data_IF_901101658770
#
_entry.id   IF_901101658770
#
_cell.length_a   1.000
_cell.length_b   1.000
_cell.length_c   1.000
_cell.angle_alpha   90.00
_cell.angle_beta   90.00
_cell.angle_gamma   90.00
#
_symmetry.space_group_name_H-M   'P 1'
#
loop_
_entity.id
_entity.type
_entity.pdbx_description
1 polymer ?
#
# COMPACT_ATOMS: atom_id res chain seq x y z
N UNK A 1 13.39 -13.44 -19.51
CA UNK A 1 14.39 -12.35 -18.51
C UNK A 1 15.46 -12.30 -19.27
N UNK A 2 16.09 -13.06 -19.78
CA UNK A 2 17.51 -12.92 -20.54
C UNK A 2 17.45 -11.93 -21.60
N UNK A 3 16.27 -11.78 -22.51
CA UNK A 3 16.29 -10.98 -23.17
C UNK A 3 16.10 -9.71 -22.98
N UNK A 4 15.38 -9.51 -21.82
CA UNK A 4 15.14 -7.83 -21.72
C UNK A 4 16.68 -7.69 -21.05
N UNK A 5 16.76 -8.36 -20.00
CA UNK A 5 18.40 -7.71 -19.33
C UNK A 5 19.31 -7.06 -20.67
N UNK A 6 19.38 -8.05 -21.94
CA UNK A 6 20.21 -7.64 -22.50
C UNK A 6 20.13 -6.39 -23.11
N UNK A 7 18.61 -5.87 -23.28
CA UNK A 7 18.15 -4.61 -24.28
C UNK A 7 18.48 -3.71 -23.29
N UNK A 8 18.52 -4.10 -21.69
CA UNK A 8 18.37 -3.14 -20.70
C UNK A 8 20.43 -2.87 -20.58
N UNK A 9 21.33 -3.70 -20.87
CA UNK A 9 22.73 -3.52 -21.14
C UNK A 9 22.81 -2.64 -22.20
N UNK A 10 21.76 -2.60 -23.97
CA UNK A 10 22.36 -1.48 -24.63
C UNK A 10 22.01 0.16 -23.82
N UNK A 11 21.56 0.24 -23.21
CA UNK A 11 21.21 1.33 -22.46
C UNK A 11 22.77 2.08 -22.45
N UNK A 12 23.70 1.37 -21.90
CA UNK A 12 25.17 1.75 -21.61
C UNK A 12 26.18 1.61 -22.17
N UNK A 13 25.75 0.44 -23.24
CA UNK A 13 26.42 0.28 -24.41
C UNK A 13 25.87 1.46 -26.03
N UNK A 14 24.95 1.96 -25.88
CA UNK A 14 24.01 2.17 -26.82
C UNK A 14 23.42 1.24 -28.07
N UNK A 15 22.15 1.56 -28.29
CA UNK A 15 21.35 0.94 -29.48
C UNK A 15 21.87 1.41 -30.89
N UNK A 16 21.82 -0.07 -31.79
CA UNK A 16 22.06 0.43 -32.81
C UNK A 16 20.64 1.33 -34.09
N UNK A 17 20.76 2.04 -34.61
CA UNK A 17 20.04 2.87 -35.41
C UNK A 17 19.62 2.06 -36.53
N UNK A 18 18.38 1.31 -36.68
CA UNK A 18 18.15 0.51 -37.76
C UNK A 18 18.13 1.23 -38.89
N UNK A 19 18.55 2.36 -39.34
CA UNK A 19 18.31 2.87 -40.71
C UNK A 19 19.88 3.44 -41.00
N UNK A 20 20.54 3.87 -40.29
CA UNK A 20 22.00 3.94 -40.43
C UNK A 20 23.26 4.00 -39.70
N UNK A 21 22.58 2.24 -39.39
CA UNK A 21 23.70 1.47 -38.55
C UNK A 21 24.47 2.26 -37.39
N UNK A 22 24.20 3.55 -37.37
CA UNK A 22 25.00 4.10 -36.21
C UNK A 22 24.43 3.79 -34.46
N UNK A 23 25.55 3.97 -33.59
CA UNK A 23 25.52 3.72 -32.07
C UNK A 23 24.73 5.53 -31.65
N UNK A 24 23.61 4.48 -31.17
CA UNK A 24 22.65 6.13 -30.76
C UNK A 24 22.08 6.08 -29.20
N UNK A 25 22.09 7.08 -28.47
CA UNK A 25 21.76 6.91 -27.14
C UNK A 25 20.59 6.78 -26.47
N UNK A 26 19.87 6.13 -25.56
CA UNK A 26 18.36 5.49 -24.71
C UNK A 26 17.69 6.45 -25.08
N UNK A 27 18.04 8.06 -25.20
CA UNK A 27 17.02 9.00 -25.44
C UNK A 27 16.74 9.04 -27.29
N UNK A 28 17.93 8.96 -28.04
CA UNK A 28 17.32 9.22 -29.39
C UNK A 28 16.53 7.44 -29.85
N UNK A 29 16.89 6.63 -29.55
CA UNK A 29 16.55 5.51 -29.37
C UNK A 29 14.99 5.68 -29.03
N UNK A 30 14.95 5.90 -27.94
CA UNK A 30 13.39 6.51 -27.56
C UNK A 30 12.68 7.16 -28.72
N UNK A 31 13.43 8.15 -29.18
CA UNK A 31 12.64 9.19 -30.10
C UNK A 31 12.58 8.73 -31.71
N UNK A 32 13.03 7.69 -31.88
CA UNK A 32 13.59 6.93 -33.04
C UNK A 32 12.09 5.49 -32.87
N UNK A 33 11.64 5.00 -32.15
CA UNK A 33 10.75 4.25 -31.59
C UNK A 33 11.45 3.16 -31.52
N UNK A 34 12.86 2.90 -31.60
CA UNK A 34 13.73 1.73 -31.22
C UNK A 34 13.69 1.05 -29.72
N UNK A 35 13.36 2.07 -28.89
CA UNK A 35 12.98 1.72 -27.61
C UNK A 35 11.62 2.28 -27.03
N UNK A 36 10.98 1.41 -26.89
CA UNK A 36 9.41 1.98 -25.73
C UNK A 36 9.69 3.35 -24.97
N UNK A 37 8.84 4.24 -25.46
CA UNK A 37 9.07 5.64 -24.37
C UNK A 37 8.85 5.25 -23.17
N UNK A 38 8.06 4.82 -22.01
CA UNK A 38 7.70 4.45 -20.81
C UNK A 38 9.31 3.40 -20.71
N UNK A 39 9.46 2.50 -21.38
CA UNK A 39 10.94 2.01 -21.26
C UNK A 39 12.37 2.86 -21.06
N UNK A 40 12.45 3.48 -22.14
CA UNK A 40 13.42 4.49 -22.40
C UNK A 40 13.36 5.66 -21.27
N UNK A 41 12.20 6.02 -20.61
CA UNK A 41 12.20 6.83 -19.87
C UNK A 41 12.90 6.12 -18.01
N UNK A 42 12.74 4.90 -18.19
CA UNK A 42 12.97 4.14 -16.64
C UNK A 42 14.48 4.17 -16.61
N UNK A 43 14.94 3.89 -18.09
CA UNK A 43 16.58 3.71 -18.43
C UNK A 43 17.04 4.87 -17.80
N UNK A 44 17.22 6.20 -18.56
CA UNK A 44 17.12 7.40 -18.58
C UNK A 44 17.19 7.70 -17.14
N UNK A 45 16.13 8.06 -16.16
CA UNK A 45 16.03 8.23 -14.79
C UNK A 45 17.33 7.39 -14.00
N UNK A 46 17.58 5.95 -14.19
CA UNK A 46 18.27 5.09 -13.08
C UNK A 46 20.07 5.76 -14.41
N UNK A 47 19.98 6.01 -15.26
CA UNK A 47 21.37 6.35 -15.64
C UNK A 47 21.84 7.85 -14.57
N UNK A 48 20.84 8.66 -14.98
CA UNK A 48 21.15 10.39 -14.21
C UNK A 48 21.22 10.18 -12.81
N UNK A 49 20.26 9.02 -12.54
CA UNK A 49 20.55 8.67 -10.64
C UNK A 49 21.84 7.96 -10.11
N UNK A 50 23.07 7.68 -11.10
CA UNK A 50 23.72 6.78 -10.83
C UNK A 50 25.04 7.48 -11.01
N UNK A 51 25.06 7.83 -12.60
CA UNK A 51 26.31 7.87 -13.34
C UNK A 51 26.47 8.87 -14.45
N UNK A 52 25.17 9.49 -14.39
CA UNK A 52 25.06 10.14 -15.71
C UNK A 52 24.78 9.55 -17.31
N UNK A 53 24.45 10.18 -18.10
CA UNK A 53 23.62 10.13 -19.26
C UNK A 53 24.79 9.01 -20.61
N UNK A 54 24.68 8.32 -21.06
CA UNK A 54 25.49 7.33 -22.19
C UNK A 54 25.95 8.41 -23.41
N UNK A 55 27.23 8.88 -23.40
CA UNK A 55 27.20 9.40 -25.18
C UNK A 55 28.13 8.46 -26.03
N UNK A 56 26.83 8.24 -27.10
CA UNK A 56 27.67 7.50 -27.89
C UNK A 56 28.69 7.66 -28.67
N UNK A 57 29.30 8.94 -28.88
CA UNK A 57 30.24 9.46 -29.80
C UNK A 57 31.47 9.56 -28.79
N UNK A 58 31.20 9.54 -27.91
CA UNK A 58 32.45 9.09 -26.50
C UNK A 58 32.83 7.94 -25.78
N UNK A 59 31.17 7.20 -26.36
CA UNK A 59 31.46 5.88 -26.11
C UNK A 59 31.19 6.09 -24.04
N UNK A 60 31.07 7.39 -23.55
CA UNK A 60 30.96 7.39 -21.75
C UNK A 60 30.06 8.09 -21.30
N UNK A 61 29.70 7.79 -19.70
CA UNK A 61 29.03 8.76 -19.48
C UNK A 61 29.20 10.73 -19.26
N UNK A 62 28.05 11.09 -19.99
CA UNK A 62 28.35 12.49 -19.40
C UNK A 62 27.34 13.08 -18.76
N UNK A 63 28.31 14.49 -17.86
CA UNK A 63 26.90 15.10 -17.20
C UNK A 63 25.44 15.36 -17.66
N UNK A 64 24.11 15.56 -17.15
CA UNK A 64 23.16 16.18 -17.93
C UNK A 64 23.18 17.69 -18.79
N UNK A 65 24.16 18.00 -18.37
CA UNK A 65 23.99 19.42 -18.97
C UNK A 65 25.00 18.88 -20.56
N UNK A 66 26.13 18.49 -20.41
CA UNK A 66 26.02 17.95 -21.57
C UNK A 66 25.49 17.06 -22.62
N UNK A 67 25.06 16.51 -21.81
CA UNK A 67 23.94 15.36 -22.73
C UNK A 67 23.10 16.69 -23.36
N UNK A 68 22.34 17.56 -23.00
CA UNK A 68 21.22 18.64 -23.20
C UNK A 68 22.17 18.99 -24.46
N UNK A 69 23.65 19.51 -24.33
CA UNK A 69 24.09 19.67 -25.84
C UNK A 69 24.22 19.35 -26.61
N UNK A 70 24.36 18.01 -26.26
CA UNK A 70 24.88 17.07 -27.37
C UNK A 70 23.17 16.30 -28.03
N UNK A 71 22.36 16.97 -27.36
CA UNK A 71 21.02 16.69 -27.83
C UNK A 71 20.70 14.89 -27.69
N UNK A 72 21.55 14.29 -26.90
CA UNK A 72 21.24 13.24 -26.03
C UNK A 72 20.20 12.90 -24.80
N UNK A 73 20.02 14.34 -24.54
CA UNK A 73 18.68 14.57 -23.46
C UNK A 73 17.76 15.86 -23.62
N UNK A 74 16.51 15.77 -23.35
CA UNK A 74 15.47 16.90 -23.32
C UNK A 74 15.53 17.64 -21.53
N UNK A 75 15.69 19.02 -21.49
CA UNK A 75 15.48 19.38 -20.34
C UNK A 75 14.07 19.35 -19.59
N UNK A 76 13.76 19.38 -18.30
CA UNK A 76 12.66 19.05 -17.75
C UNK A 76 11.60 17.60 -18.33
N UNK A 77 12.62 16.59 -19.35
CA UNK A 77 11.67 15.43 -19.82
C UNK A 77 11.28 14.50 -18.58
N UNK A 78 12.13 14.14 -17.53
CA UNK A 78 11.99 13.16 -16.41
C UNK A 78 10.91 14.29 -15.08
N UNK A 79 10.00 14.01 -14.58
CA UNK A 79 9.71 14.59 -13.57
C UNK A 79 9.26 13.22 -12.29
N UNK A 80 10.15 13.32 -11.43
CA UNK A 80 9.50 13.09 -10.18
C UNK A 80 8.23 12.58 -9.96
N UNK A 81 7.10 12.60 -10.51
CA UNK A 81 5.41 12.93 -10.28
C UNK A 81 4.95 12.26 -11.35
N UNK A 82 5.80 11.51 -12.08
CA UNK A 82 5.19 10.61 -13.53
C UNK A 82 4.86 9.21 -13.28
N UNK A 83 3.53 8.52 -13.72
CA UNK A 83 3.00 7.13 -13.63
C UNK A 83 4.09 6.48 -13.75
N UNK A 84 4.80 6.61 -14.91
CA UNK A 84 5.61 5.79 -15.99
C UNK A 84 6.61 5.69 -15.56
N UNK A 85 7.05 6.28 -14.46
CA UNK A 85 8.22 6.05 -13.59
C UNK A 85 8.11 5.11 -12.41
N UNK A 86 6.79 5.21 -11.69
CA UNK A 86 6.39 4.57 -10.35
C UNK A 86 6.24 2.85 -10.47
N UNK A 87 7.40 2.42 -11.27
CA UNK A 87 7.14 0.81 -11.47
C UNK A 87 7.74 0.07 -10.29
N UNK A 88 9.04 0.52 -9.66
CA UNK A 88 9.56 -0.31 -8.92
C UNK A 88 8.62 -0.03 -7.31
N UNK A 89 8.45 -1.70 -7.09
CA UNK A 89 7.63 -1.86 -6.24
C UNK A 89 8.70 -2.10 -4.67
N UNK A 90 8.47 -1.10 -3.76
CA UNK A 90 9.28 -0.64 -2.50
C UNK A 90 8.28 -2.23 -1.71
N UNK A 91 9.06 -3.57 -1.10
CA UNK A 91 8.15 -4.35 -0.58
C UNK A 91 7.71 -4.05 1.07
N UNK A 92 8.82 -2.62 1.70
CA UNK A 92 8.85 -2.53 2.80
C UNK A 92 7.38 -1.44 3.15
N UNK A 93 7.42 -0.36 2.39
CA UNK A 93 6.31 0.42 2.19
C UNK A 93 5.15 0.11 1.09
N UNK A 94 5.03 -0.84 0.22
CA UNK A 94 4.13 -1.68 -0.03
C UNK A 94 3.94 -0.52 -1.50
N UNK A 95 4.73 0.51 -1.55
CA UNK A 95 4.41 1.52 -2.51
C UNK A 95 5.21 1.28 -4.03
N UNK A 96 4.66 1.72 -5.00
CA UNK A 96 5.42 1.83 -6.46
C UNK A 96 6.01 2.92 -6.30
N UNK A 97 7.51 3.46 -6.49
CA UNK A 97 8.38 4.34 -6.35
C UNK A 97 9.24 4.14 -7.74
N UNK A 98 9.50 5.74 -8.12
CA UNK A 98 10.40 5.77 -9.19
C UNK A 98 11.75 5.10 -8.65
N UNK A 99 12.86 4.88 -9.77
CA UNK A 99 14.14 4.92 -9.25
C UNK A 99 15.49 5.58 -8.48
N UNK A 100 14.61 7.00 -8.21
CA UNK A 100 15.19 7.89 -7.53
C UNK A 100 14.80 7.61 -5.86
N UNK A 101 13.59 8.09 -5.72
CA UNK A 101 13.17 7.44 -4.69
C UNK A 101 13.35 6.43 -3.60
N UNK A 102 13.53 5.45 -5.00
CA UNK A 102 14.19 3.83 -4.24
C UNK A 102 15.31 3.90 -3.56
N UNK A 103 16.28 4.60 -4.29
CA UNK A 103 17.79 4.65 -3.65
C UNK A 103 17.97 5.46 -2.47
N UNK A 104 17.04 6.44 -2.26
CA UNK A 104 16.79 7.23 -1.11
C UNK A 104 17.01 6.63 0.23
N UNK A 105 16.19 4.96 -0.10
CA UNK A 105 15.42 4.23 0.54
C UNK A 105 16.81 2.93 1.12
N UNK A 106 17.61 2.74 0.28
CA UNK A 106 18.80 1.61 0.44
C UNK A 106 19.40 2.48 1.20
N UNK A 107 20.50 1.22 1.82
CA UNK A 107 21.26 1.46 3.02
C UNK A 107 22.65 0.73 2.08
N UNK A 108 23.11 1.67 2.58
CA UNK A 108 25.49 1.66 2.17
C UNK A 108 25.92 0.26 2.53
N UNK A 109 26.13 -0.96 2.25
CA UNK A 109 26.86 -1.99 3.24
C UNK A 109 28.40 -1.19 3.84
N UNK A 110 28.67 -1.20 5.02
CA UNK A 110 30.10 -0.69 5.13
C UNK A 110 31.31 -1.39 4.33
N UNK A 111 31.40 -2.28 4.34
CA UNK A 111 32.28 -3.41 3.93
C UNK A 111 32.73 -2.90 2.49
N UNK A 112 31.59 -3.54 1.60
CA UNK A 112 31.99 -3.26 -0.13
C UNK A 112 31.44 -2.48 -1.03
N UNK A 113 30.71 -1.25 0.17
CA UNK A 113 30.24 0.35 -0.48
C UNK A 113 28.73 -0.33 -1.39
N UNK A 114 28.46 -1.24 -1.41
CA UNK A 114 27.26 -1.63 -1.78
C UNK A 114 25.85 -1.06 -1.24
N UNK A 115 24.91 -0.27 -2.37
CA UNK A 115 23.57 -0.58 -2.30
C UNK A 115 22.79 -1.61 -2.27
N UNK A 116 21.77 -1.57 -0.67
CA UNK A 116 21.07 -2.28 -0.49
C UNK A 116 19.36 -2.19 -0.24
N UNK A 117 18.70 -2.82 -0.92
CA UNK A 117 17.11 -2.10 -0.59
C UNK A 117 17.19 -2.84 0.96
N UNK A 118 17.07 -2.06 1.29
CA UNK A 118 16.62 -3.37 3.52
C UNK A 118 14.72 -3.44 3.06
N UNK A 119 14.83 -4.56 3.63
CA UNK A 119 13.42 -5.27 3.40
C UNK A 119 13.13 -5.70 4.53
N UNK A 120 11.98 -4.96 5.23
CA UNK A 120 11.76 -5.05 6.35
C UNK A 120 10.59 -6.47 6.59
N UNK A 121 10.55 -6.85 8.14
CA UNK A 121 9.46 -7.98 8.22
C UNK A 121 8.15 -7.37 8.21
N UNK A 122 7.15 -7.14 7.72
CA UNK A 122 5.59 -7.07 7.32
C UNK A 122 4.56 -8.08 7.96
N UNK A 123 3.54 -7.72 9.05
CA UNK A 123 2.81 -7.89 9.84
C UNK A 123 1.19 -7.65 8.73
N UNK A 124 0.39 -8.70 8.87
CA UNK A 124 -0.80 -8.60 8.76
C UNK A 124 -1.98 -7.63 9.78
N UNK A 125 -2.02 -6.37 8.62
CA UNK A 125 -2.87 -5.63 9.23
C UNK A 125 -4.43 -5.49 8.65
N UNK A 126 -5.34 -4.80 9.02
CA UNK A 126 -7.00 -4.33 8.59
C UNK A 126 -6.61 -4.74 7.34
N UNK A 127 -6.04 -4.07 6.45
CA UNK A 127 -5.74 -3.42 5.04
C UNK A 127 -4.64 -3.94 3.99
N UNK A 128 -3.56 -3.28 4.37
CA UNK A 128 -1.75 -2.89 4.25
C UNK A 128 -1.42 -4.14 5.37
N UNK A 129 -0.35 -4.95 4.53
CA UNK A 129 0.95 -5.47 5.79
C UNK A 129 1.41 -4.12 6.20
N UNK A 130 1.76 -3.88 7.46
CA UNK A 130 2.15 -3.12 8.10
C UNK A 130 3.26 -3.66 8.70
N UNK A 131 4.60 -2.78 8.62
CA UNK A 131 6.10 -3.19 8.35
C UNK A 131 6.86 -3.24 9.47
N UNK A 132 7.79 -3.46 10.42
CA UNK A 132 8.18 -3.80 11.72
C UNK A 132 8.81 -2.33 12.15
N UNK A 133 9.13 -1.19 11.05
CA UNK A 133 9.54 0.02 11.48
C UNK A 133 8.42 1.06 11.66
N UNK A 134 7.44 0.56 11.17
CA UNK A 134 6.01 1.70 11.52
C UNK A 134 5.54 0.92 13.28
N UNK A 135 5.87 -0.24 13.58
CA UNK A 135 5.31 -0.79 14.61
C UNK A 135 6.28 -0.17 15.85
N UNK A 136 7.46 0.57 15.52
CA UNK A 136 8.46 0.45 16.06
C UNK A 136 8.43 2.41 16.09
N UNK A 137 8.30 3.08 15.11
CA UNK A 137 7.93 4.58 14.94
C UNK A 137 6.62 4.71 15.34
N UNK A 138 5.61 3.75 15.71
CA UNK A 138 4.48 4.00 16.46
C UNK A 138 4.49 3.64 18.22
N UNK A 139 5.54 3.12 19.10
CA UNK A 139 6.10 2.73 20.22
C UNK A 139 5.06 1.55 20.79
N UNK A 140 5.23 0.81 19.44
CA UNK A 140 3.89 -0.89 19.87
C UNK A 140 4.79 -1.48 20.18
N UNK A 141 6.21 -1.77 19.26
CA UNK A 141 7.33 -2.55 19.44
C UNK A 141 8.51 -1.49 20.40
N UNK A 142 9.08 -2.25 21.32
CA UNK A 142 10.26 -1.70 21.67
C UNK A 142 11.49 -2.11 20.36
N UNK A 143 12.53 -1.53 20.93
CA UNK A 143 13.73 -1.28 20.07
C UNK A 143 14.52 -2.70 20.38
N UNK A 144 14.48 -3.39 21.72
CA UNK A 144 14.84 -4.84 21.87
C UNK A 144 14.20 -5.91 20.88
N UNK A 145 12.94 -6.13 20.71
CA UNK A 145 12.16 -6.65 20.29
C UNK A 145 11.87 -6.29 18.79
N UNK A 146 12.35 -5.31 18.34
CA UNK A 146 12.74 -5.42 16.59
C UNK A 146 13.99 -5.69 16.73
N UNK A 147 15.11 -5.40 17.15
CA UNK A 147 16.47 -5.98 16.92
C UNK A 147 15.85 -7.76 16.97
N UNK A 148 15.87 -8.13 17.90
CA UNK A 148 15.67 -9.63 18.01
C UNK A 148 14.80 -10.38 17.16
N UNK A 149 13.60 -9.37 16.50
CA UNK A 149 12.94 -9.31 15.50
C UNK A 149 14.21 -9.99 13.87
N UNK A 150 14.46 -8.82 13.90
CA UNK A 150 15.55 -8.65 12.50
C UNK A 150 16.90 -9.68 12.76
N UNK A 151 16.47 -9.98 13.83
CA UNK A 151 17.75 -10.77 14.41
C UNK A 151 17.86 -12.49 13.69
N UNK A 152 16.22 -12.56 13.59
CA UNK A 152 15.39 -14.01 14.12
C UNK A 152 15.27 -14.67 14.94
N UNK A 153 15.72 -13.88 16.00
CA UNK A 153 15.52 -15.28 17.38
C UNK A 153 14.00 -15.04 17.72
N UNK A 154 13.12 -14.25 17.73
CA UNK A 154 11.65 -13.90 17.76
C UNK A 154 10.87 -14.47 16.37
N UNK A 155 9.86 -14.71 16.60
CA UNK A 155 8.76 -15.08 15.13
C UNK A 155 8.27 -14.01 14.97
N UNK A 156 7.35 -14.14 13.50
CA UNK A 156 6.39 -13.47 13.13
C UNK A 156 5.05 -13.95 14.19
N UNK A 157 4.88 -14.95 13.74
CA UNK A 157 3.88 -15.58 14.52
C UNK A 157 4.00 -15.23 16.17
N UNK A 158 5.43 -15.31 16.88
CA UNK A 158 5.18 -14.70 18.07
C UNK A 158 4.70 -13.42 18.42
N UNK A 159 5.22 -12.48 17.65
CA UNK A 159 5.08 -11.21 17.73
C UNK A 159 3.48 -10.56 17.83
N UNK A 160 2.95 -11.54 16.51
CA UNK A 160 1.71 -11.61 16.85
C UNK A 160 0.40 -11.97 17.82
N UNK A 161 1.24 -12.86 18.54
CA UNK A 161 0.43 -13.54 20.05
C UNK A 161 0.86 -12.73 20.85
N UNK A 162 1.49 -11.37 20.96
CA UNK A 162 1.09 -10.10 22.04
C UNK A 162 0.28 -9.41 21.69
N UNK A 163 -0.46 -9.30 22.88
CA UNK A 163 -1.82 -8.54 23.37
C UNK A 163 -1.87 -7.01 22.87
N UNK A 164 -0.71 -6.34 23.12
CA UNK A 164 -0.45 -5.21 22.45
C UNK A 164 -0.02 -4.53 20.98
N UNK A 165 0.54 -6.11 20.11
CA UNK A 165 0.37 -5.79 19.03
C UNK A 165 -0.48 -6.41 18.31
N UNK A 166 -1.18 -7.20 18.91
CA UNK A 166 -2.44 -8.01 18.05
C UNK A 166 -3.56 -6.93 18.35
N UNK A 167 -3.62 -5.92 19.36
CA UNK A 167 -4.87 -4.83 19.79
C UNK A 167 -4.53 -3.98 18.47
N UNK A 168 -3.33 -3.34 18.21
CA UNK A 168 -3.13 -2.24 17.33
C UNK A 168 -3.50 -3.00 16.06
N UNK A 169 -2.79 -4.70 15.82
CA UNK A 169 -3.11 -5.01 14.17
C UNK A 169 -4.54 -5.40 13.44
N UNK A 170 -5.28 -5.70 14.92
CA UNK A 170 -7.04 -6.24 14.61
C UNK A 170 -7.84 -5.43 15.24
N UNK A 171 -7.47 -4.63 16.23
CA UNK A 171 -8.39 -4.19 16.96
C UNK A 171 -8.34 -5.05 18.36
N UNK A 172 -9.51 -4.47 19.59
CA UNK A 172 -9.99 -4.82 20.17
C UNK A 172 -11.01 -6.10 20.16
N UNK A 173 -11.25 -6.26 19.13
CA UNK A 173 -12.47 -7.26 18.31
C UNK A 173 -13.98 -5.93 18.72
N UNK A 174 -14.80 -6.60 17.89
CA UNK A 174 -16.17 -6.17 17.73
C UNK A 174 -17.30 -7.03 18.08
N UNK A 175 -18.56 -6.86 18.19
CA UNK A 175 -19.54 -7.98 18.64
C UNK A 175 -19.88 -8.55 17.19
N UNK A 176 -19.71 -9.97 17.33
CA UNK A 176 -19.40 -10.91 16.01
C UNK A 176 -21.06 -11.20 15.93
N UNK A 177 -21.78 -10.96 17.29
CA UNK A 177 -23.31 -11.99 16.54
C UNK A 177 -23.82 -12.18 18.11
N UNK A 178 -25.09 -12.13 18.01
CA UNK A 178 -25.83 -13.19 18.83
C UNK A 178 -25.80 -14.51 19.42
N UNK A 179 -25.49 -14.49 20.57
CA UNK A 179 -25.72 -16.39 21.09
C UNK A 179 -27.14 -16.25 21.76
N UNK A 180 -27.91 -16.68 22.01
CA UNK A 180 -28.92 -17.41 22.41
C UNK A 180 -28.49 -18.83 23.14
N UNK A 181 -28.64 -17.99 24.50
CA UNK A 181 -28.06 -18.92 25.69
C UNK A 181 -29.15 -20.04 26.13
N UNK A 182 -30.21 -19.91 26.14
CA UNK A 182 -31.22 -20.92 25.87
C UNK A 182 -31.08 -22.47 25.32
N UNK A 183 -30.76 -22.39 24.01
CA UNK A 183 -30.24 -23.13 23.12
C UNK A 183 -28.99 -23.09 23.08
N UNK A 184 -27.84 -22.17 23.24
CA UNK A 184 -26.47 -22.71 22.89
C UNK A 184 -26.25 -22.31 21.36
N UNK A 185 -27.63 -22.13 20.80
CA UNK A 185 -27.00 -21.32 19.29
C UNK A 185 -26.56 -20.04 19.34
N UNK A 186 -25.55 -19.77 18.22
CA UNK A 186 -24.68 -18.85 17.86
C UNK A 186 -25.22 -18.64 16.65
N UNK A 187 -25.37 -17.01 16.24
CA UNK A 187 -25.79 -16.80 15.17
C UNK A 187 -25.47 -15.18 14.91
N UNK A 188 -25.13 -15.15 13.42
CA UNK A 188 -25.12 -13.69 12.54
C UNK A 188 -26.08 -12.48 13.45
N UNK A 189 -25.46 -11.73 13.27
CA UNK A 189 -26.16 -10.15 13.26
C UNK A 189 -28.01 -9.75 12.52
N UNK A 190 -27.51 -10.28 11.02
CA UNK A 190 -28.29 -10.31 10.48
C UNK A 190 -29.38 -11.80 10.27
N UNK A 191 -28.96 -12.76 10.96
CA UNK A 191 -29.43 -14.18 11.11
C UNK A 191 -30.93 -13.10 12.44
N UNK A 192 -29.91 -13.22 13.43
CA UNK A 192 -31.12 -12.53 14.79
C UNK A 192 -32.23 -11.52 14.38
N UNK A 193 -31.52 -10.83 13.06
CA UNK A 193 -32.53 -9.82 12.63
C UNK A 193 -33.61 -10.66 11.88
N UNK A 194 -33.20 -11.44 10.90
CA UNK A 194 -34.47 -12.07 10.30
C UNK A 194 -35.13 -13.09 11.21
N UNK A 195 -34.87 -13.58 12.19
CA UNK A 195 -35.68 -14.29 13.07
C UNK A 195 -36.32 -13.43 14.21
N UNK A 196 -36.13 -12.37 14.02
CA UNK A 196 -37.02 -11.47 15.37
C UNK A 196 -36.49 -11.20 17.14
N UNK A 197 -35.12 -11.47 16.65
CA UNK A 197 -34.47 -11.52 18.22
C UNK A 197 -34.01 -10.00 18.24
N UNK A 198 -33.57 -9.31 16.92
CA UNK A 198 -32.87 -8.12 17.28
C UNK A 198 -34.03 -6.95 16.23
N UNK A 199 -34.35 -6.07 16.92
CA UNK A 199 -34.92 -5.18 15.99
C UNK A 199 -33.54 -4.35 14.82
N UNK A 200 -34.88 -4.57 13.21
CA UNK A 200 -34.21 -4.14 12.60
C UNK A 200 -32.50 -2.72 12.62
N UNK A 201 -33.23 -1.37 13.49
CA UNK A 201 -32.73 -0.53 13.58
C UNK A 201 -31.11 -0.73 14.54
N UNK A 202 -31.47 -1.89 15.33
CA UNK A 202 -30.57 -2.05 16.02
C UNK A 202 -29.44 -2.63 15.55
N UNK A 203 -29.84 -4.09 14.65
CA UNK A 203 -28.91 -4.88 13.94
C UNK A 203 -28.14 -4.10 13.02
N UNK A 204 -28.52 -2.92 12.10
CA UNK A 204 -27.83 -1.92 11.26
C UNK A 204 -26.85 -1.54 12.12
N UNK A 205 -27.32 -0.70 13.23
CA UNK A 205 -26.05 -0.28 14.15
C UNK A 205 -24.78 -0.93 14.41
N UNK A 206 -25.01 -2.53 14.67
CA UNK A 206 -23.95 -3.09 15.32
C UNK A 206 -23.24 -3.81 13.79
N UNK A 207 -24.18 -3.79 12.80
CA UNK A 207 -22.86 -4.25 11.53
C UNK A 207 -22.88 -2.70 10.93
N UNK A 208 -22.91 -1.56 11.14
CA UNK A 208 -22.53 -0.79 10.58
C UNK A 208 -20.78 -0.77 12.11
N UNK A 209 -20.93 -0.48 12.94
CA UNK A 209 -19.89 -0.84 13.73
C UNK A 209 -18.76 -2.02 13.60
N UNK A 210 -19.65 -3.21 13.08
CA UNK A 210 -18.69 -4.23 12.32
C UNK A 210 -17.69 -3.62 10.82
N UNK A 211 -18.22 -3.56 10.35
CA UNK A 211 -18.25 -2.34 9.22
C UNK A 211 -16.89 -0.86 9.54
N UNK A 212 -17.15 -0.73 10.32
CA UNK A 212 -16.20 0.51 10.75
C UNK A 212 -15.17 -0.02 11.37
N UNK A 213 -15.38 -0.93 12.29
CA UNK A 213 -13.85 -2.03 12.84
C UNK A 213 -13.08 -2.90 12.06
N UNK A 214 -13.48 -3.00 10.65
CA UNK A 214 -12.37 -3.23 10.11
C UNK A 214 -13.18 -4.97 9.45
N UNK A 215 -14.06 -5.85 9.29
CA UNK A 215 -14.58 -6.65 8.90
C UNK A 215 -16.06 -7.11 9.70
N UNK A 216 -16.83 -7.35 8.60
CA UNK A 216 -17.91 -8.24 8.84
C UNK A 216 -17.36 -9.85 9.27
N UNK A 217 -18.00 -9.91 10.70
CA UNK A 217 -17.63 -11.40 11.46
C UNK A 217 -18.65 -12.24 11.12
N UNK A 218 -18.19 -13.17 10.73
CA UNK A 218 -18.91 -15.05 11.08
C UNK A 218 -19.08 -15.46 11.87
N UNK A 219 -19.98 -15.18 12.89
CA UNK A 219 -19.31 -16.17 14.32
C UNK A 219 -20.10 -17.64 14.50
N UNK A 220 -20.31 -18.06 13.31
CA UNK A 220 -20.30 -19.72 13.61
C UNK A 220 -19.17 -20.29 12.53
N UNK A 221 -18.73 -19.73 11.58
CA UNK A 221 -17.45 -20.18 10.91
C UNK A 221 -16.28 -19.49 11.19
N UNK A 222 -16.26 -18.50 12.38
CA UNK A 222 -14.89 -17.40 12.85
C UNK A 222 -14.22 -17.48 11.73
N UNK A 223 -14.95 -16.33 10.79
CA UNK A 223 -14.27 -16.36 9.45
C UNK A 223 -14.64 -14.58 9.15
N UNK A 224 -13.50 -13.83 9.31
CA UNK A 224 -13.67 -12.12 8.81
C UNK A 224 -13.66 -11.95 7.86
N UNK A 225 -14.61 -10.96 6.89
CA UNK A 225 -14.96 -10.56 5.51
C UNK A 225 -14.84 -9.25 5.49
N UNK A 226 -14.20 -8.48 4.18
CA UNK A 226 -14.38 -7.74 3.57
C UNK A 226 -16.44 -7.21 3.63
N UNK A 227 -16.85 -6.18 3.32
CA UNK A 227 -18.18 -6.18 3.30
C UNK A 227 -18.52 -6.46 1.95
N UNK A 228 -17.72 -6.51 0.42
CA UNK A 228 -17.98 -6.70 -0.63
C UNK A 228 -18.17 -8.51 -0.27
N UNK A 229 -16.96 -8.88 0.44
CA UNK A 229 -17.26 -11.06 0.13
C UNK A 229 -18.10 -11.01 1.45
N UNK A 230 -18.77 -10.30 1.89
CA UNK A 230 -19.73 -10.92 3.21
C UNK A 230 -21.37 -10.77 2.44
N UNK A 231 -21.37 -10.12 1.57
CA UNK A 231 -22.39 -10.14 1.37
C UNK A 231 -22.65 -11.43 0.00
N UNK A 232 -21.33 -12.07 -0.56
CA UNK A 232 -21.29 -13.43 -1.34
C UNK A 232 -21.42 -14.55 -0.38
N UNK A 233 -20.88 -14.71 1.04
CA UNK A 233 -21.13 -15.78 2.18
C UNK A 233 -22.81 -15.26 2.76
N UNK A 234 -23.47 -14.23 2.40
CA UNK A 234 -25.13 -13.73 2.63
C UNK A 234 -24.91 -13.50 4.04
N UNK A 235 -23.99 -13.18 5.04
CA UNK A 235 -23.90 -12.92 6.35
C UNK A 235 -25.00 -11.32 6.29
N UNK A 236 -25.64 -10.87 5.26
CA UNK A 236 -26.31 -9.62 5.18
C UNK A 236 -26.72 -9.45 4.09
N UNK A 237 -27.91 -8.78 4.10
CA UNK A 237 -28.57 -8.71 2.48
C UNK A 237 -28.35 -7.56 1.69
N UNK A 238 -28.52 -7.27 0.24
CA UNK A 238 -28.16 -6.20 -0.27
C UNK A 238 -28.45 -4.88 0.19
N UNK A 239 -29.70 -5.11 0.67
CA UNK A 239 -30.00 -3.44 1.20
C UNK A 239 -29.42 -2.63 2.05
N UNK A 240 -28.35 -3.56 2.55
CA UNK A 240 -27.75 -2.66 3.66
C UNK A 240 -26.04 -2.70 3.21
N UNK A 241 -25.77 -3.06 1.66
CA UNK A 241 -24.44 -2.95 1.31
C UNK A 241 -23.97 -1.62 0.95
N UNK A 242 -24.87 -0.72 0.17
CA UNK A 242 -24.27 0.75 0.56
C UNK A 242 -23.84 1.44 1.85
N UNK A 243 -24.79 1.09 3.32
CA UNK A 243 -24.73 1.95 4.31
C UNK A 243 -23.58 1.27 4.91
N UNK A 244 -23.10 -0.20 4.86
CA UNK A 244 -21.94 -0.88 5.73
C UNK A 244 -20.74 -0.79 4.82
N UNK A 245 -20.88 -0.32 3.37
CA UNK A 245 -19.78 -0.03 2.43
C UNK A 245 -19.71 1.26 2.64
N UNK A 246 -20.33 2.63 2.86
CA UNK A 246 -19.82 3.59 3.76
C UNK A 246 -19.48 3.41 4.95
N UNK A 247 -19.96 2.69 5.80
CA UNK A 247 -19.14 2.47 7.29
C UNK A 247 -17.96 2.21 7.03
N UNK A 248 -17.34 1.17 6.39
CA UNK A 248 -15.92 0.26 6.09
C UNK A 248 -15.06 1.42 5.25
N UNK A 249 -15.73 2.40 4.61
CA UNK A 249 -14.87 3.74 4.85
C UNK A 249 -13.91 4.36 5.90
N UNK A 250 -14.74 4.74 6.98
CA UNK A 250 -13.97 4.72 8.17
C UNK A 250 -12.52 4.13 8.50
N UNK A 251 -12.33 2.68 8.04
CA UNK A 251 -10.82 1.81 8.03
C UNK A 251 -10.32 2.00 6.67
N UNK A 252 -10.84 2.10 5.42
CA UNK A 252 -10.19 2.32 4.16
C UNK A 252 -9.73 4.11 3.60
N UNK A 253 -10.67 4.66 4.30
CA UNK A 253 -10.83 6.09 3.97
C UNK A 253 -11.86 6.44 3.03
N UNK A 254 -11.65 7.66 3.21
CA UNK A 254 -12.61 8.92 2.20
C UNK A 254 -12.30 8.95 1.43
N UNK A 255 -12.05 9.07 0.02
CA UNK A 255 -11.84 10.04 -1.21
C UNK A 255 -12.19 11.18 -1.35
N UNK A 256 -11.33 12.58 -0.74
CA UNK A 256 -11.55 13.81 -1.11
C UNK A 256 -11.89 14.14 -2.73
N UNK A 257 -13.40 14.98 -2.73
CA UNK A 257 -13.73 15.42 -4.04
C UNK A 257 -13.15 16.15 -4.87
N UNK A 258 -12.48 16.64 -3.72
CA UNK A 258 -11.66 17.96 -4.22
C UNK A 258 -10.13 17.62 -4.76
N UNK A 259 -9.32 16.99 -3.83
CA UNK A 259 -7.91 16.77 -3.74
C UNK A 259 -7.69 15.26 -5.00
N UNK A 260 -8.68 14.65 -4.68
CA UNK A 260 -8.58 13.39 -4.79
C UNK A 260 -8.03 12.26 -3.85
N UNK A 261 -7.38 12.79 -2.89
CA UNK A 261 -6.68 12.15 -1.95
C UNK A 261 -8.20 11.65 -1.28
N UNK A 262 -6.77 9.85 -0.47
CA UNK A 262 -7.26 9.57 0.64
C UNK A 262 -7.62 10.30 1.79
N UNK A 263 -8.56 10.48 2.87
CA UNK A 263 -8.44 11.56 4.12
C UNK A 263 -9.28 10.30 5.21
N UNK A 264 -9.06 10.41 6.15
CA UNK A 264 -9.34 10.24 7.48
C UNK A 264 -10.60 10.43 7.52
N UNK A 265 -11.19 9.44 8.67
CA UNK A 265 -13.06 9.97 8.93
C UNK A 265 -13.17 10.67 9.79
N UNK A 266 -12.32 11.32 10.71
CA UNK A 266 -11.84 12.87 11.19
C UNK A 266 -11.67 13.83 10.53
N UNK A 267 -10.98 13.49 9.38
CA UNK A 267 -11.38 15.09 8.36
C UNK A 267 -12.46 14.92 7.33
N UNK A 268 -12.83 13.68 7.19
CA UNK A 268 -14.04 13.74 6.35
C UNK A 268 -14.98 14.20 6.93
N UNK A 269 -15.42 14.16 8.16
CA UNK A 269 -16.22 14.80 9.38
C UNK A 269 -15.76 16.27 9.19
N UNK A 270 -14.50 16.57 9.72
CA UNK A 270 -14.53 18.48 9.42
C UNK A 270 -14.75 18.88 8.07
N UNK A 271 -14.77 17.89 7.61
CA UNK A 271 -15.08 18.93 5.51
C UNK A 271 -16.58 18.51 5.47
N UNK A 272 -17.41 18.15 5.97
CA UNK A 272 -19.03 17.99 6.33
C UNK A 272 -19.40 16.31 5.21
N UNK A 273 -18.01 16.28 4.77
CA UNK A 273 -18.56 14.76 3.94
C UNK A 273 -19.11 13.71 4.36
N UNK A 274 -19.84 13.45 5.34
CA UNK A 274 -20.19 12.11 5.90
C UNK A 274 -21.15 12.85 6.48
N UNK A 275 -22.16 12.57 7.16
CA UNK A 275 -23.49 12.16 8.20
C UNK A 275 -22.96 12.84 9.34
N UNK A 276 -23.11 13.65 10.19
CA UNK A 276 -22.16 13.23 11.31
C UNK A 276 -22.55 12.61 12.45
N UNK A 277 -24.10 12.11 12.39
CA UNK A 277 -24.37 10.71 13.23
C UNK A 277 -23.76 10.05 13.43
N UNK A 278 -23.39 9.26 11.52
CA UNK A 278 -22.66 7.92 11.16
C UNK A 278 -21.20 8.02 11.95
N UNK A 279 -20.53 9.66 11.45
CA UNK A 279 -19.18 9.66 12.23
C UNK A 279 -19.24 9.62 13.15
N UNK A 280 -19.75 10.05 14.10
CA UNK A 280 -19.78 10.25 15.36
C UNK A 280 -19.86 8.91 16.27
N UNK A 281 -20.90 8.10 15.41
CA UNK A 281 -20.83 6.61 15.78
C UNK A 281 -20.09 5.59 15.71
N UNK A 282 -19.55 6.04 14.30
CA UNK A 282 -18.10 5.32 13.58
C UNK A 282 -16.67 5.76 14.85
N UNK A 283 -16.93 6.71 15.27
CA UNK A 283 -15.65 7.55 16.33
C UNK A 283 -15.86 6.55 17.55
N UNK A 284 -16.78 6.74 18.16
CA UNK A 284 -17.02 5.89 19.35
C UNK A 284 -16.64 4.58 19.47
N UNK A 285 -17.31 4.21 18.24
CA UNK A 285 -16.71 2.92 18.51
C UNK A 285 -15.10 2.15 17.85
N UNK A 286 -14.12 3.72 17.53
CA UNK A 286 -12.68 3.87 17.43
C UNK A 286 -11.72 4.24 18.44
N UNK A 287 -11.91 5.15 19.36
CA UNK A 287 -11.54 5.65 20.55
C UNK A 287 -11.98 4.53 21.69
N UNK A 288 -10.59 4.24 22.41
CA UNK A 288 -10.57 3.87 23.85
C UNK A 288 -10.96 5.17 24.15
N UNK A 289 -12.62 4.34 25.40
CA UNK A 289 -12.88 4.62 26.38
C UNK A 289 -11.81 5.55 27.07
N UNK A 290 -11.87 6.80 27.33
CA UNK A 290 -10.55 7.02 28.10
C UNK A 290 -11.99 7.17 29.57
N UNK A 291 -11.39 6.55 30.20
CA UNK A 291 -12.49 6.56 31.99
C UNK A 291 -11.43 7.44 32.41
#
# INVERSE_FOLDING_TARGET
MKEKLLSAEKAVKGYEDPYTKQIISVFQAMQKDVVPKDYGLRLLEAQIATQGLFDPAEKKTISVESAIQKGHYEKDLLNNEMSELKVFYNPSSQENLNYKNLLEKCTVEPETGLMLLPVCITFKGLRRGISSTELLQSNIIDKELFDDLQKGKTTTQDVMLMETVKEYLEGKGSIAGVAVLSTNQRMSIYQAMKQGILMPGTALVLLEAQAATGFMIDPVENKKFTVDEAIKNQLFGPEYHAKLRSAERAVTGYKDPYTGETISLFQALSKDLIVKELGFACLRHKLPQVE
#
